data_IF_866973200222
#
_entry.id   IF_866973200222
#
_cell.length_a   1.000
_cell.length_b   1.000
_cell.length_c   1.000
_cell.angle_alpha   90.00
_cell.angle_beta   90.00
_cell.angle_gamma   90.00
#
_symmetry.space_group_name_H-M   'P 1'
#
loop_
_entity.id
_entity.type
_entity.pdbx_description
1 polymer ?
#
# COMPACT_ATOMS: atom_id res chain seq x y z
N UNK A 1 57.12 -36.81 9.86
CA UNK A 1 56.29 -35.76 9.80
C UNK A 1 55.33 -35.69 8.64
N UNK A 2 53.72 -35.86 9.47
CA UNK A 2 52.35 -35.90 8.53
C UNK A 2 51.87 -34.49 8.47
N UNK A 3 52.25 -33.71 7.30
CA UNK A 3 51.50 -32.30 7.26
C UNK A 3 50.28 -32.28 6.80
N UNK A 4 49.09 -32.01 7.96
CA UNK A 4 48.18 -31.62 7.80
C UNK A 4 47.85 -30.63 7.04
N UNK A 5 47.22 -30.96 5.38
CA UNK A 5 46.51 -29.38 5.10
C UNK A 5 45.28 -29.31 5.52
N UNK A 6 45.55 -27.83 5.84
CA UNK A 6 43.51 -27.45 6.01
C UNK A 6 43.04 -26.41 5.00
N UNK A 7 42.52 -27.57 4.35
CA UNK A 7 41.76 -26.68 3.59
C UNK A 7 40.52 -25.94 4.07
N UNK A 8 40.54 -24.55 3.70
CA UNK A 8 39.57 -23.44 4.26
C UNK A 8 38.50 -23.59 3.23
N UNK A 9 37.55 -24.11 3.51
CA UNK A 9 35.79 -24.10 2.55
C UNK A 9 35.81 -22.45 3.03
N UNK A 10 35.59 -21.92 2.06
CA UNK A 10 35.51 -20.13 1.82
C UNK A 10 33.54 -20.66 1.64
N UNK A 11 32.63 -20.46 2.37
CA UNK A 11 30.80 -20.08 2.26
C UNK A 11 31.41 -19.06 1.61
N UNK A 12 30.74 -18.77 0.19
CA UNK A 12 30.33 -17.75 -0.58
C UNK A 12 28.99 -17.90 -0.10
N UNK A 13 28.67 -16.76 1.07
CA UNK A 13 27.05 -16.47 1.09
C UNK A 13 26.55 -15.47 -0.16
N UNK A 14 25.71 -16.19 -0.97
CA UNK A 14 24.95 -15.88 -2.26
C UNK A 14 24.33 -15.03 -1.91
N UNK A 15 25.16 -13.60 -2.71
CA UNK A 15 24.01 -12.55 -2.41
C UNK A 15 22.17 -12.66 -2.95
N UNK A 16 21.79 -11.98 -1.94
CA UNK A 16 20.19 -12.23 -2.40
C UNK A 16 20.18 -11.66 -3.60
N UNK A 17 19.88 -12.20 -5.26
CA UNK A 17 19.37 -11.54 -6.44
C UNK A 17 18.34 -10.54 -5.42
N UNK A 18 18.70 -9.03 -5.89
CA UNK A 18 18.21 -7.77 -5.57
C UNK A 18 17.25 -7.95 -6.97
N UNK A 19 15.89 -8.82 -6.59
CA UNK A 19 14.80 -8.96 -7.73
C UNK A 19 14.19 -7.61 -7.54
N UNK A 20 13.76 -7.11 -8.65
CA UNK A 20 13.57 -5.88 -9.22
C UNK A 20 11.84 -5.90 -9.08
N UNK A 21 11.85 -4.97 -8.54
CA UNK A 21 10.07 -4.88 -8.50
C UNK A 21 9.66 -4.75 -10.30
N UNK A 22 8.55 -5.61 -10.46
CA UNK A 22 8.13 -5.58 -11.74
C UNK A 22 7.85 -3.97 -11.77
N UNK A 23 7.71 -3.31 -13.06
CA UNK A 23 7.73 -2.02 -13.52
C UNK A 23 6.12 -2.12 -13.90
N UNK A 24 5.19 -0.84 -13.68
CA UNK A 24 3.47 -1.40 -13.09
C UNK A 24 3.06 0.27 -13.39
N UNK A 25 3.61 1.32 -13.86
CA UNK A 25 2.69 2.55 -14.28
C UNK A 25 1.52 2.62 -14.41
N UNK A 26 0.78 1.28 -14.97
CA UNK A 26 -0.60 1.22 -14.65
C UNK A 26 -1.34 0.68 -14.17
N UNK A 27 -1.07 0.87 -13.27
CA UNK A 27 -2.01 0.02 -11.56
C UNK A 27 -2.38 1.36 -10.64
N UNK A 28 -1.72 2.87 -10.92
CA UNK A 28 -2.20 3.80 -10.28
C UNK A 28 -2.66 5.08 -11.11
N UNK A 29 -3.84 5.02 -10.98
CA UNK A 29 -5.22 6.33 -11.60
C UNK A 29 -4.96 7.41 -10.44
N UNK A 30 -4.64 8.44 -11.02
CA UNK A 30 -4.48 10.06 -10.73
C UNK A 30 -6.18 10.51 -10.18
N UNK A 31 -7.11 10.08 -11.55
CA UNK A 31 -8.16 10.51 -11.54
C UNK A 31 -8.46 11.78 -12.26
N UNK A 32 -7.73 12.63 -12.39
CA UNK A 32 -7.63 13.83 -12.43
C UNK A 32 -7.40 14.85 -11.64
N UNK A 33 -6.87 13.87 -10.65
CA UNK A 33 -6.52 15.10 -8.67
C UNK A 33 -4.88 15.14 -8.70
N UNK A 34 -4.69 16.13 -8.56
CA UNK A 34 -2.79 16.64 -8.02
C UNK A 34 -3.13 16.33 -6.32
N UNK A 35 -2.26 16.13 -6.55
CA UNK A 35 -2.04 15.62 -4.43
C UNK A 35 -1.17 16.93 -4.25
N UNK A 36 -1.99 18.06 -3.54
CA UNK A 36 -1.12 19.05 -3.01
C UNK A 36 -1.33 18.64 -1.56
N UNK A 37 0.01 18.73 -1.04
CA UNK A 37 0.80 18.71 0.28
C UNK A 37 0.42 20.04 0.61
N UNK A 38 -0.01 19.70 2.08
CA UNK A 38 -0.13 20.82 2.98
C UNK A 38 1.37 21.89 3.04
N UNK A 39 1.35 22.97 2.98
CA UNK A 39 2.85 23.72 3.08
C UNK A 39 3.48 23.39 4.55
N UNK A 40 4.58 22.41 4.26
CA UNK A 40 5.26 21.96 5.88
C UNK A 40 6.48 22.96 6.03
N UNK A 41 6.19 23.29 7.42
CA UNK A 41 7.98 24.30 8.10
C UNK A 41 9.35 23.38 7.36
N UNK A 42 9.93 24.11 7.05
CA UNK A 42 11.34 24.09 6.92
C UNK A 42 11.95 23.55 7.97
N UNK A 43 12.31 22.04 7.72
CA UNK A 43 12.99 21.28 8.67
C UNK A 43 12.16 20.09 9.54
N UNK A 44 10.62 19.92 8.96
CA UNK A 44 10.02 19.31 9.79
C UNK A 44 9.50 18.42 8.63
N UNK A 45 9.44 16.73 9.00
CA UNK A 45 8.94 15.62 7.93
C UNK A 45 7.31 15.79 7.72
N UNK A 46 7.31 15.45 6.82
CA UNK A 46 5.54 15.26 6.03
C UNK A 46 5.24 14.19 6.29
N UNK A 47 4.02 13.89 7.30
CA UNK A 47 3.27 13.08 7.49
C UNK A 47 2.35 12.68 7.05
N UNK A 48 2.68 11.13 7.14
CA UNK A 48 1.66 10.53 5.99
C UNK A 48 0.95 9.81 6.87
N UNK A 49 -0.63 9.57 6.94
CA UNK A 49 -1.19 8.74 8.12
C UNK A 49 -1.69 7.51 6.88
N UNK A 50 -1.07 5.78 6.77
CA UNK A 50 -1.05 4.86 6.67
C UNK A 50 -2.40 4.21 7.37
N UNK A 51 -3.33 3.97 6.61
CA UNK A 51 -4.74 3.55 7.37
C UNK A 51 -5.19 2.21 6.54
N UNK A 52 -5.89 1.38 7.40
CA UNK A 52 -6.06 -0.38 6.65
C UNK A 52 -6.21 -0.96 7.39
N UNK A 53 -6.52 -2.35 7.16
CA UNK A 53 -6.30 -3.41 7.23
C UNK A 53 -4.98 -4.41 7.39
N UNK A 54 -4.81 -5.86 7.61
CA UNK A 54 -3.54 -6.43 7.76
C UNK A 54 -2.79 -6.15 6.81
N UNK A 55 -3.08 -5.77 5.20
CA UNK A 55 -1.80 -5.25 4.57
C UNK A 55 -1.34 -4.03 4.93
N UNK A 56 -1.74 -3.33 5.81
CA UNK A 56 -1.51 -1.51 5.96
C UNK A 56 -0.67 -2.03 6.99
N UNK A 57 -0.99 -3.28 8.18
CA UNK A 57 -0.21 -3.53 9.85
C UNK A 57 0.56 -4.21 9.23
N UNK A 58 1.08 -4.94 7.98
CA UNK A 58 1.99 -5.81 7.37
C UNK A 58 2.09 -7.19 7.37
N UNK A 59 1.16 -7.61 8.11
CA UNK A 59 0.95 -9.47 7.95
C UNK A 59 1.52 -9.59 6.73
N UNK A 60 2.53 -10.87 7.14
CA UNK A 60 3.57 -11.32 6.07
C UNK A 60 4.41 -11.10 5.60
N UNK A 61 5.32 -9.40 6.54
CA UNK A 61 6.31 -9.04 6.18
C UNK A 61 6.99 -9.96 7.46
N UNK A 62 8.22 -10.19 7.30
CA UNK A 62 9.18 -10.75 8.28
C UNK A 62 9.55 -9.71 9.65
N UNK A 63 9.49 -8.25 9.44
CA UNK A 63 9.62 -7.15 10.60
C UNK A 63 8.33 -5.82 10.18
N UNK A 64 8.40 -5.31 11.13
CA UNK A 64 7.56 -4.09 11.23
C UNK A 64 8.30 -3.52 10.25
N UNK A 65 9.66 -3.14 9.72
CA UNK A 65 10.64 -2.10 8.76
C UNK A 65 10.37 -2.67 7.87
N UNK A 66 9.81 -4.32 7.17
CA UNK A 66 9.00 -4.65 5.95
C UNK A 66 7.85 -4.32 5.32
N UNK A 67 6.95 -3.93 6.15
CA UNK A 67 5.28 -3.33 5.87
C UNK A 67 5.73 -2.62 4.90
N UNK A 68 4.38 -2.32 4.46
CA UNK A 68 4.56 -1.02 3.23
C UNK A 68 4.67 -0.04 3.72
N UNK A 69 4.17 0.53 5.08
CA UNK A 69 4.37 2.12 5.26
C UNK A 69 5.85 2.69 5.15
N UNK A 70 6.55 1.79 6.25
CA UNK A 70 7.57 1.87 6.38
C UNK A 70 8.53 1.54 5.15
N UNK A 71 8.35 0.95 4.02
CA UNK A 71 9.35 0.87 2.79
C UNK A 71 8.66 1.96 2.06
N UNK A 72 7.53 2.68 2.48
CA UNK A 72 7.28 4.14 1.53
C UNK A 72 7.62 5.28 2.03
N UNK A 73 8.12 4.91 3.55
CA UNK A 73 8.97 5.91 4.02
C UNK A 73 10.46 6.53 3.70
N UNK A 74 11.04 5.00 3.26
CA UNK A 74 12.53 4.99 2.87
C UNK A 74 12.77 5.41 1.45
N UNK A 75 11.49 4.91 0.73
CA UNK A 75 11.30 5.04 -0.89
C UNK A 75 11.33 6.89 -0.99
N UNK A 76 10.06 6.87 -0.25
CA UNK A 76 9.92 8.69 -0.64
C UNK A 76 11.40 9.36 0.26
N UNK A 77 11.67 9.48 1.03
CA UNK A 77 13.12 9.80 1.15
C UNK A 77 14.09 10.09 0.30
N UNK A 78 14.45 8.56 0.24
CA UNK A 78 15.38 8.39 -1.05
C UNK A 78 14.88 9.27 -2.51
N UNK A 79 14.06 9.46 -2.90
CA UNK A 79 13.58 9.41 -4.28
C UNK A 79 13.66 11.43 -4.05
N UNK A 80 13.24 12.05 -2.89
CA UNK A 80 13.09 13.44 -2.81
C UNK A 80 13.72 14.05 -1.99
N UNK A 81 14.39 13.67 -1.49
CA UNK A 81 15.47 13.78 0.01
C UNK A 81 15.29 14.71 0.65
N UNK A 82 13.46 14.97 0.98
CA UNK A 82 12.91 15.07 1.97
C UNK A 82 12.25 14.08 2.78
N UNK A 83 12.44 14.55 4.67
CA UNK A 83 11.99 13.44 5.34
C UNK A 83 10.50 13.57 5.45
N UNK A 84 9.97 11.73 5.47
CA UNK A 84 8.87 11.91 5.73
C UNK A 84 8.83 10.95 7.26
N UNK A 85 7.13 10.97 7.78
CA UNK A 85 7.19 10.20 8.83
C UNK A 85 5.43 9.50 8.48
N UNK A 86 5.83 8.11 8.05
CA UNK A 86 4.83 7.36 7.38
C UNK A 86 4.30 6.27 8.52
N UNK A 87 3.04 7.36 9.35
CA UNK A 87 2.45 6.42 10.70
C UNK A 87 1.99 5.10 10.13
N UNK A 88 1.95 3.73 10.63
CA UNK A 88 1.44 3.07 10.06
C UNK A 88 0.22 2.86 10.96
N UNK A 89 -1.17 2.53 10.57
CA UNK A 89 -2.37 2.68 11.13
C UNK A 89 -3.43 1.30 11.17
N UNK A 90 -2.37 0.27 10.26
CA UNK A 90 -3.01 -0.85 10.23
C UNK A 90 -3.59 -1.74 11.53
N UNK A 91 -4.80 -2.82 11.15
CA UNK A 91 -5.11 -3.59 12.18
C UNK A 91 -5.96 -4.51 11.79
N UNK A 92 -5.04 -5.55 11.61
CA UNK A 92 -5.81 -7.15 10.73
C UNK A 92 -7.12 -7.47 11.19
N UNK A 93 -7.99 -7.41 9.69
CA UNK A 93 -8.90 -7.96 9.92
C UNK A 93 -9.83 -7.22 10.16
N UNK A 94 -9.82 -5.37 9.94
CA UNK A 94 -10.64 -4.87 10.19
C UNK A 94 -11.34 -4.62 8.80
N UNK A 95 -12.73 -4.10 9.02
CA UNK A 95 -13.70 -3.06 7.40
C UNK A 95 -13.48 -1.95 7.22
N UNK A 96 -13.85 -1.46 6.35
CA UNK A 96 -14.24 -0.21 6.10
C UNK A 96 -15.06 0.61 6.98
N UNK A 97 -15.71 0.45 7.56
CA UNK A 97 -16.48 1.45 8.76
C UNK A 97 -15.81 1.36 9.45
N UNK A 98 -14.76 0.42 10.71
CA UNK A 98 -13.90 0.73 11.54
C UNK A 98 -12.99 1.66 11.49
N UNK A 99 -12.11 1.30 10.06
CA UNK A 99 -11.68 2.21 9.82
C UNK A 99 -11.67 3.47 9.69
N UNK A 100 -13.13 3.75 9.64
CA UNK A 100 -13.30 5.17 8.71
C UNK A 100 -13.84 5.83 10.20
N UNK A 101 -13.90 4.99 11.25
CA UNK A 101 -13.95 5.97 13.05
C UNK A 101 -12.51 6.18 12.89
N UNK A 102 -11.71 5.55 12.91
CA UNK A 102 -9.86 5.82 13.17
C UNK A 102 -9.90 6.63 12.27
N UNK A 103 -9.83 6.85 10.78
CA UNK A 103 -9.66 7.54 9.68
C UNK A 103 -10.21 9.04 10.33
N UNK A 104 -11.50 9.24 10.80
CA UNK A 104 -11.74 10.71 11.15
C UNK A 104 -11.38 11.11 12.62
N UNK A 105 -10.68 10.07 13.48
CA UNK A 105 -10.77 10.65 14.94
C UNK A 105 -8.73 11.27 14.32
N UNK A 106 -8.09 10.42 13.61
CA UNK A 106 -6.46 10.70 13.09
C UNK A 106 -6.92 12.43 12.50
N UNK A 107 -7.80 12.44 11.92
CA UNK A 107 -8.02 13.56 10.72
C UNK A 107 -7.96 15.06 12.11
N UNK A 108 -9.14 14.53 12.84
CA UNK A 108 -9.53 15.83 13.90
C UNK A 108 -7.78 16.35 14.94
N UNK A 109 -6.65 15.11 14.73
CA UNK A 109 -5.65 15.65 15.18
C UNK A 109 -5.15 16.50 14.75
N UNK A 110 -5.21 16.54 13.25
CA UNK A 110 -4.47 17.50 12.53
C UNK A 110 -3.33 17.56 12.59
N UNK A 111 -2.37 16.52 12.31
CA UNK A 111 -1.28 16.33 12.11
C UNK A 111 -0.81 15.34 10.78
N UNK A 112 -1.92 14.63 10.52
CA UNK A 112 -1.78 14.30 9.19
C UNK A 112 -1.29 15.35 7.84
N UNK A 113 -0.99 14.86 6.33
CA UNK A 113 -0.55 15.76 5.34
C UNK A 113 -0.88 15.23 4.61
N UNK A 114 -1.18 14.17 4.32
CA UNK A 114 -1.51 12.68 3.51
C UNK A 114 -1.89 11.71 4.59
N UNK A 115 -3.60 11.13 3.57
CA UNK A 115 -3.72 9.64 3.73
C UNK A 115 -4.08 9.15 2.77
N UNK A 116 -3.18 7.83 3.35
CA UNK A 116 -3.19 6.39 2.38
C UNK A 116 -3.85 5.58 3.07
N UNK A 117 -5.11 5.52 2.61
CA UNK A 117 -6.55 4.31 2.72
C UNK A 117 -6.44 3.64 2.30
N UNK A 118 -5.92 1.83 2.85
CA UNK A 118 -5.83 0.90 1.94
C UNK A 118 -7.62 0.21 2.42
N UNK A 119 -8.57 -0.37 1.25
CA UNK A 119 -9.82 -0.74 1.74
C UNK A 119 -10.44 -1.97 1.25
N UNK A 120 -11.57 -2.28 0.96
CA UNK A 120 -12.41 -3.60 0.35
C UNK A 120 -12.09 -5.26 0.37
N UNK A 121 -10.55 -5.47 0.85
CA UNK A 121 -10.54 -6.56 0.92
C UNK A 121 -11.49 -7.62 1.79
N UNK A 122 -11.52 -7.10 2.77
CA UNK A 122 -12.03 -7.55 4.02
C UNK A 122 -13.38 -7.92 3.86
N UNK A 123 -14.08 -6.55 3.15
CA UNK A 123 -15.33 -6.10 2.75
C UNK A 123 -15.93 -6.89 2.09
N UNK A 124 -15.12 -7.20 0.86
CA UNK A 124 -15.23 -8.04 -0.57
C UNK A 124 -15.55 -9.86 0.59
N UNK A 125 -14.55 -10.00 1.57
CA UNK A 125 -14.67 -11.58 1.78
C UNK A 125 -15.76 -11.85 2.74
N UNK A 126 -16.20 -10.78 3.28
CA UNK A 126 -17.32 -11.44 4.38
C UNK A 126 -18.52 -10.94 4.00
N UNK A 127 -18.42 -10.09 2.85
CA UNK A 127 -19.92 -9.67 1.75
C UNK A 127 -20.70 -8.50 2.43
N UNK A 128 -19.97 -7.89 3.06
CA UNK A 128 -20.61 -6.34 3.19
C UNK A 128 -21.30 -5.62 2.27
N UNK A 129 -22.49 -5.27 2.23
CA UNK A 129 -23.49 -4.80 0.96
C UNK A 129 -22.68 -3.68 0.69
N UNK A 130 -22.79 -3.62 -0.79
CA UNK A 130 -22.50 -3.25 -1.58
C UNK A 130 -22.36 -1.33 -1.28
N UNK A 131 -23.55 -0.60 -1.33
CA UNK A 131 -24.44 0.62 -1.33
C UNK A 131 -23.94 0.79 0.23
N UNK A 132 -23.41 0.15 1.08
CA UNK A 132 -22.89 0.42 2.71
C UNK A 132 -21.93 0.32 2.13
N UNK A 133 -20.61 -0.26 1.68
CA UNK A 133 -19.49 -0.01 1.92
C UNK A 133 -18.90 1.21 0.54
N UNK A 134 -19.82 1.42 -0.36
CA UNK A 134 -19.22 2.50 -1.33
C UNK A 134 -19.92 3.89 -0.46
N UNK A 135 -20.98 3.94 0.07
CA UNK A 135 -21.49 5.02 1.47
C UNK A 135 -20.05 5.53 2.00
N UNK A 136 -19.72 4.48 3.22
CA UNK A 136 -18.65 4.34 3.65
C UNK A 136 -17.08 4.66 3.58
N UNK A 137 -16.98 4.32 2.03
CA UNK A 137 -15.47 4.79 1.64
C UNK A 137 -16.07 6.59 1.01
N UNK A 138 -17.06 7.01 0.47
CA UNK A 138 -17.56 7.72 0.41
C UNK A 138 -17.38 9.19 1.46
N UNK A 139 -17.80 8.53 2.51
CA UNK A 139 -17.92 9.23 4.18
C UNK A 139 -16.27 9.54 4.19
N UNK A 140 -15.57 8.76 3.87
CA UNK A 140 -14.27 8.81 4.80
C UNK A 140 -13.36 10.20 3.62
N UNK A 141 -13.57 9.80 2.15
CA UNK A 141 -13.32 10.75 1.31
C UNK A 141 -13.49 12.16 1.53
N UNK A 142 -14.78 12.31 2.07
CA UNK A 142 -15.33 13.75 2.50
C UNK A 142 -15.06 14.10 3.99
N UNK A 143 -14.36 13.34 4.78
CA UNK A 143 -13.88 13.82 6.04
C UNK A 143 -12.65 14.12 5.86
N UNK A 144 -11.87 13.78 4.74
CA UNK A 144 -10.03 14.06 4.74
C UNK A 144 -10.31 15.20 3.99
N UNK A 145 -11.00 15.66 2.86
CA UNK A 145 -11.78 16.51 1.82
C UNK A 145 -12.02 17.66 3.22
N UNK A 146 -12.95 17.79 4.18
CA UNK A 146 -13.46 18.38 4.67
C UNK A 146 -12.46 19.17 5.79
N UNK A 147 -11.25 18.19 6.38
CA UNK A 147 -9.92 18.26 7.07
C UNK A 147 -8.55 19.05 6.19
N UNK A 148 -8.97 19.34 4.58
CA UNK A 148 -7.70 20.32 3.59
C UNK A 148 -6.46 18.55 3.71
N UNK A 149 -6.88 17.37 3.77
CA UNK A 149 -5.94 16.17 3.45
C UNK A 149 -6.17 15.83 2.50
N UNK A 150 -5.21 15.95 1.47
CA UNK A 150 -5.32 14.61 0.36
C UNK A 150 -5.09 13.15 0.85
N UNK A 151 -5.92 12.47 -0.04
CA UNK A 151 -6.39 10.99 0.37
C UNK A 151 -5.66 10.27 -0.88
N UNK A 152 -5.28 8.91 -1.23
CA UNK A 152 -4.80 8.05 -1.85
C UNK A 152 -5.71 7.01 -1.25
N UNK A 153 -6.71 5.69 -2.22
CA UNK A 153 -6.82 4.69 -1.79
C UNK A 153 -5.71 3.58 -2.57
N UNK A 154 -5.28 2.64 -1.83
CA UNK A 154 -4.86 1.20 -2.31
C UNK A 154 -6.67 0.45 -2.12
N UNK A 155 -6.57 0.07 -3.19
CA UNK A 155 -7.81 -1.30 -3.38
C UNK A 155 -7.60 -2.21 -3.15
N UNK A 156 -7.80 -3.01 -3.08
CA UNK A 156 -8.04 -5.51 -2.48
C UNK A 156 -7.31 -5.48 -3.42
N UNK A 157 -6.67 -6.49 -2.54
CA UNK A 157 -5.31 -7.32 -3.16
C UNK A 157 -5.76 -8.55 -4.34
N UNK A 158 -4.69 -8.37 -5.42
CA UNK A 158 -5.18 -10.13 -5.76
C UNK A 158 -4.09 -10.86 -4.93
N UNK A 159 -5.29 -12.30 -5.05
CA UNK A 159 -4.63 -13.42 -4.39
C UNK A 159 -6.02 -14.61 -5.17
N UNK A 160 -5.69 -15.63 -5.07
CA UNK A 160 -5.93 -16.80 -5.46
C UNK A 160 -6.87 -17.49 -4.43
N UNK A 161 -6.97 -17.00 -3.30
CA UNK A 161 -8.18 -17.71 -1.99
C UNK A 161 -9.59 -16.55 -1.69
N UNK A 162 -10.06 -16.43 -3.13
CA UNK A 162 -10.90 -15.76 -2.41
C UNK A 162 -12.07 -16.64 -2.44
N UNK A 163 -13.08 -16.89 -1.84
CA UNK A 163 -14.07 -17.36 -1.65
C UNK A 163 -14.97 -17.22 -2.42
N UNK A 164 -16.06 -16.06 -3.06
CA UNK A 164 -15.95 -15.07 -4.10
C UNK A 164 -15.55 -14.23 -5.19
N UNK A 165 -14.87 -14.91 -6.09
CA UNK A 165 -14.44 -14.23 -7.08
C UNK A 165 -15.30 -13.04 -7.79
N UNK A 166 -16.39 -13.19 -8.16
CA UNK A 166 -17.36 -12.31 -8.51
C UNK A 166 -17.81 -10.70 -7.88
N UNK A 167 -18.25 -11.70 -6.69
CA UNK A 167 -18.62 -10.40 -5.58
C UNK A 167 -16.72 -9.20 -5.32
N UNK A 168 -15.90 -10.49 -5.40
CA UNK A 168 -14.77 -9.53 -5.10
C UNK A 168 -14.23 -8.49 -6.04
N UNK A 169 -14.52 -9.09 -7.21
CA UNK A 169 -14.39 -8.05 -8.67
C UNK A 169 -14.83 -6.86 -8.72
N UNK A 170 -16.47 -6.84 -8.08
CA UNK A 170 -17.01 -6.01 -8.40
C UNK A 170 -16.51 -5.03 -6.87
N UNK A 171 -15.86 -5.56 -5.62
CA UNK A 171 -15.33 -4.53 -4.88
C UNK A 171 -13.93 -4.05 -5.25
N UNK A 172 -13.50 -4.19 -6.06
CA UNK A 172 -12.02 -4.02 -7.07
C UNK A 172 -12.49 -2.77 -7.52
N UNK A 173 -13.36 -3.57 -8.51
CA UNK A 173 -14.14 -2.46 -9.43
C UNK A 173 -15.00 -1.13 -8.96
N UNK A 174 -15.61 -1.10 -7.73
CA UNK A 174 -15.99 -0.50 -6.89
C UNK A 174 -15.29 0.38 -6.34
N UNK A 175 -13.76 0.32 -5.87
CA UNK A 175 -13.29 1.34 -5.31
C UNK A 175 -12.47 1.90 -6.78
N UNK A 176 -12.17 1.72 -7.80
CA UNK A 176 -11.94 2.45 -8.68
C UNK A 176 -12.83 3.43 -8.90
N UNK A 177 -13.70 2.91 -9.14
CA UNK A 177 -15.14 3.79 -9.74
C UNK A 177 -15.27 5.22 -8.81
N UNK A 178 -15.16 4.41 -7.41
CA UNK A 178 -15.34 5.87 -6.64
C UNK A 178 -14.22 6.83 -6.53
N UNK A 179 -12.88 6.20 -7.08
CA UNK A 179 -11.94 7.16 -6.98
C UNK A 179 -12.04 7.75 -8.10
N UNK A 180 -12.64 7.86 -9.03
CA UNK A 180 -12.82 8.16 -10.56
C UNK A 180 -14.07 9.52 -9.99
N UNK A 181 -15.18 8.67 -9.99
CA UNK A 181 -16.34 9.76 -9.25
C UNK A 181 -15.88 10.99 -8.77
N UNK A 182 -15.05 10.66 -7.78
CA UNK A 182 -14.67 11.50 -6.33
C UNK A 182 -13.28 12.50 -6.47
N UNK A 183 -12.49 12.24 -7.87
CA UNK A 183 -11.39 12.45 -8.09
C UNK A 183 -10.19 12.48 -7.22
N UNK A 184 -10.36 11.00 -6.82
CA UNK A 184 -9.30 10.35 -5.69
C UNK A 184 -8.20 9.70 -6.58
N UNK A 185 -6.76 10.03 -6.42
CA UNK A 185 -6.20 9.04 -6.98
C UNK A 185 -6.64 7.11 -6.32
N UNK A 186 -6.10 6.26 -6.97
CA UNK A 186 -6.30 5.48 -6.44
C UNK A 186 -5.30 3.81 -7.45
N UNK A 187 -4.40 3.35 -6.59
CA UNK A 187 -3.28 2.33 -6.50
C UNK A 187 -4.53 1.04 -6.85
N UNK A 188 -4.46 0.44 -7.69
CA UNK A 188 -5.23 -0.54 -8.04
C UNK A 188 -3.89 -1.91 -7.49
N UNK A 189 -3.97 -2.04 -6.58
CA UNK A 189 -3.22 -2.84 -6.00
C UNK A 189 -3.75 -4.16 -6.90
N UNK A 190 -4.69 -5.14 -6.96
CA UNK A 190 -5.21 -6.00 -7.95
C UNK A 190 -4.67 -5.96 -9.28
N UNK A 191 -4.76 -4.92 -10.04
CA UNK A 191 -4.42 -5.05 -10.73
C UNK A 191 -3.13 -4.70 -11.45
N UNK A 192 -2.27 -4.38 -10.03
CA UNK A 192 -0.62 -4.41 -10.20
C UNK A 192 -0.24 -6.13 -9.93
N UNK A 193 -1.05 -6.87 -8.57
CA UNK A 193 -0.29 -8.14 -8.28
C UNK A 193 -1.00 -9.06 -9.43
N UNK A 194 -2.26 -8.97 -9.88
CA UNK A 194 -2.37 -9.66 -11.50
C UNK A 194 -1.85 -10.05 -12.10
N UNK A 195 -1.03 -8.33 -12.75
CA UNK A 195 0.06 -8.33 -13.73
C UNK A 195 1.12 -9.13 -13.35
N UNK A 196 1.89 -9.21 -12.26
CA UNK A 196 2.85 -9.86 -11.16
C UNK A 196 2.89 -11.52 -11.52
N UNK A 197 1.59 -11.87 -11.61
CA UNK A 197 1.04 -13.03 -11.66
C UNK A 197 0.62 -13.68 -12.90
N UNK A 198 0.71 -12.98 -13.97
CA UNK A 198 0.90 -13.41 -15.33
C UNK A 198 1.98 -13.84 -15.85
N UNK A 199 2.86 -13.17 -15.02
CA UNK A 199 4.75 -13.72 -15.24
C UNK A 199 4.95 -15.09 -14.88
N UNK A 200 3.92 -15.75 -14.10
CA UNK A 200 4.01 -17.11 -13.80
C UNK A 200 3.45 -17.36 -12.23
N UNK A 201 3.55 -18.22 -12.01
CA UNK A 201 2.82 -18.93 -10.56
C UNK A 201 3.87 -18.71 -9.61
N UNK A 202 5.22 -18.70 -9.90
CA UNK A 202 6.61 -18.51 -8.95
C UNK A 202 6.56 -16.94 -9.04
N UNK A 203 6.78 -16.04 -10.10
CA UNK A 203 6.73 -15.24 -9.48
C UNK A 203 5.76 -14.01 -8.59
N UNK A 204 4.21 -14.42 -8.67
CA UNK A 204 3.33 -14.39 -7.63
C UNK A 204 3.99 -15.00 -6.47
N UNK A 205 4.44 -16.15 -6.40
CA UNK A 205 4.67 -16.67 -5.35
C UNK A 205 5.71 -16.11 -4.36
N UNK A 206 6.86 -15.53 -5.05
CA UNK A 206 7.87 -14.34 -4.60
C UNK A 206 7.33 -13.16 -3.71
N UNK A 207 6.30 -12.97 -4.13
CA UNK A 207 5.08 -11.72 -3.85
C UNK A 207 4.49 -11.46 -2.51
N UNK A 208 3.98 -13.11 -2.28
CA UNK A 208 3.04 -13.45 -1.18
C UNK A 208 3.64 -14.18 0.13
N UNK A 209 3.51 -13.98 0.77
CA UNK A 209 3.39 -14.87 2.28
C UNK A 209 2.88 -16.51 2.47
N UNK A 210 3.73 -17.42 2.87
CA UNK A 210 3.23 -18.30 2.62
C UNK A 210 1.87 -18.81 3.22
N UNK A 211 1.13 -17.92 3.59
CA UNK A 211 -0.48 -18.05 3.54
C UNK A 211 -1.24 -17.84 2.07
N UNK A 212 -0.27 -17.49 1.28
CA UNK A 212 -0.62 -16.85 -0.34
C UNK A 212 -1.89 -15.91 0.16
N UNK A 213 -1.81 -14.97 1.16
CA UNK A 213 -3.14 -13.89 0.65
C UNK A 213 -2.43 -12.56 1.09
N UNK A 214 -1.62 -12.80 1.84
CA UNK A 214 -0.48 -11.37 2.39
C UNK A 214 0.43 -11.22 1.52
N UNK A 215 0.95 -10.02 1.63
CA UNK A 215 2.11 -9.89 0.81
C UNK A 215 3.63 -10.34 1.48
N UNK A 216 4.37 -10.62 1.13
CA UNK A 216 6.03 -10.87 1.15
C UNK A 216 6.79 -9.28 1.67
N UNK A 217 7.99 -10.03 2.28
CA UNK A 217 9.03 -8.61 2.26
C UNK A 217 8.88 -7.95 1.09
N UNK A 218 9.31 -8.61 -0.03
CA UNK A 218 9.26 -8.43 -1.69
C UNK A 218 7.84 -7.64 -2.06
N UNK A 219 6.36 -8.33 -1.83
CA UNK A 219 5.61 -8.04 -2.79
C UNK A 219 5.67 -6.34 -1.70
N UNK A 220 5.70 -6.18 -0.51
CA UNK A 220 5.68 -5.09 0.18
C UNK A 220 6.56 -3.89 -0.30
N UNK A 221 7.92 -4.52 -0.43
CA UNK A 221 8.69 -3.14 -1.13
C UNK A 221 8.01 -2.94 -2.60
N UNK A 222 7.71 -3.71 -3.24
CA UNK A 222 7.04 -3.01 -4.49
C UNK A 222 6.09 -2.32 -4.21
N UNK A 223 4.99 -2.93 -3.55
CA UNK A 223 4.04 -1.55 -3.36
C UNK A 223 4.03 -0.37 -2.94
N UNK A 224 5.31 -0.39 -2.00
CA UNK A 224 6.12 0.89 -1.44
C UNK A 224 6.12 1.27 -2.42
N UNK A 225 7.27 1.07 -3.39
CA UNK A 225 8.26 1.54 -4.42
C UNK A 225 6.93 1.99 -5.54
N UNK A 226 6.20 1.33 -5.75
CA UNK A 226 4.71 2.26 -6.91
C UNK A 226 4.46 2.71 -6.29
N UNK A 227 4.12 3.31 -4.92
CA UNK A 227 3.23 4.02 -4.38
C UNK A 227 4.04 5.48 -4.11
N UNK A 228 5.07 4.91 -3.85
CA UNK A 228 6.50 6.35 -3.67
C UNK A 228 6.26 6.92 -5.01
N UNK A 229 6.58 6.13 -6.49
CA UNK A 229 6.61 6.88 -7.70
C UNK A 229 4.83 7.57 -8.04
N UNK A 230 3.91 7.08 -7.18
CA UNK A 230 2.67 7.50 -7.94
C UNK A 230 2.27 8.85 -7.03
N UNK A 231 3.25 8.70 -5.73
CA UNK A 231 2.69 10.21 -5.05
C UNK A 231 3.65 11.40 -5.65
N UNK A 232 4.84 10.39 -6.10
CA UNK A 232 5.74 11.73 -6.63
C UNK A 232 5.13 12.59 -7.86
N UNK A 233 4.82 11.48 -9.02
CA UNK A 233 3.88 12.25 -10.49
C UNK A 233 2.91 12.94 -10.11
N UNK A 234 2.39 12.75 -9.05
CA UNK A 234 0.93 12.99 -9.06
C UNK A 234 1.09 14.28 -7.76
N UNK A 235 2.38 14.79 -7.59
CA UNK A 235 2.55 16.03 -6.60
C UNK A 235 2.49 17.26 -7.58
N UNK A 236 1.52 18.07 -7.10
CA UNK A 236 1.21 19.77 -7.67
C UNK A 236 3.37 20.41 -8.00
N UNK A 237 4.19 19.93 -7.07
CA UNK A 237 5.58 20.46 -6.86
C UNK A 237 6.24 19.40 -6.59
N UNK A 238 7.42 19.50 -7.07
CA UNK A 238 8.37 18.21 -7.16
C UNK A 238 8.05 18.67 -5.33
N UNK A 239 8.30 17.41 -4.84
CA UNK A 239 8.47 17.69 -2.96
C UNK A 239 9.80 17.64 -2.54
#
# INVERSE_FOLDING_TARGET
MVGIVCVLITLSAASAQDVSCPSETAAFETNGATLAFPKVRVGLPRDILAIGSSSTEGIGASSPANAYPARLEQELEKRTGVDFDVKNAGIGGELAAKTLERLRSALKSGWARLVIWQVGTNDAIVGVDEALFRATVNAGIAAARAAGVPMVLIGPQFTLKIPDPDRYARFVKMVDDIGAADHVPVLSRYTMMKSWGAKGAKALGLLLSGDGLHMSDLGYRCLAHALAEAIEDAAEAKL
#
